data_IF_586197730552
#
_entry.id   IF_586197730552
#
_cell.length_a   1.000
_cell.length_b   1.000
_cell.length_c   1.000
_cell.angle_alpha   90.00
_cell.angle_beta   90.00
_cell.angle_gamma   90.00
#
_symmetry.space_group_name_H-M   'P 1'
#
loop_
_entity.id
_entity.type
_entity.pdbx_description
1 polymer ?
#
# COMPACT_ATOMS: atom_id res chain seq x y z
N UNK A 1 -8.21 -4.73 -6.44
CA UNK A 1 -9.39 -3.47 -6.97
C UNK A 1 -8.40 -2.42 -6.16
N UNK A 2 -7.87 -1.33 -6.44
CA UNK A 2 -7.41 -0.16 -5.85
C UNK A 2 -8.51 0.50 -5.39
N UNK A 3 -9.29 0.33 -4.05
CA UNK A 3 -10.26 0.62 -3.84
C UNK A 3 -10.19 2.04 -2.53
N UNK A 4 -10.53 2.91 -2.96
CA UNK A 4 -10.39 4.29 -1.86
C UNK A 4 -11.86 4.00 -0.92
N UNK A 5 -11.31 3.16 0.16
CA UNK A 5 -12.45 2.89 1.24
C UNK A 5 -13.43 4.35 1.56
N UNK A 6 -13.06 5.31 0.96
CA UNK A 6 -13.43 6.58 1.52
C UNK A 6 -14.26 7.57 0.46
N UNK A 7 -15.58 7.64 0.72
CA UNK A 7 -16.24 8.89 -0.41
C UNK A 7 -15.54 9.71 -0.43
N UNK A 8 -14.68 10.15 0.37
CA UNK A 8 -14.39 11.48 0.26
C UNK A 8 -13.23 11.78 -0.24
N UNK A 9 -12.57 10.99 -1.47
CA UNK A 9 -11.14 10.98 -1.82
C UNK A 9 -11.91 10.44 -3.40
N UNK A 10 -11.24 10.41 -4.73
CA UNK A 10 -10.98 10.20 -6.06
C UNK A 10 -9.55 9.40 -5.77
N UNK A 11 -9.68 8.67 -7.30
CA UNK A 11 -8.34 8.02 -7.89
C UNK A 11 -8.24 8.67 -8.95
N UNK A 12 -7.01 9.17 -9.09
CA UNK A 12 -6.87 9.50 -10.32
C UNK A 12 -5.65 8.50 -10.91
N UNK A 13 -5.83 8.12 -12.18
CA UNK A 13 -4.52 7.67 -12.86
C UNK A 13 -4.53 8.22 -14.22
N UNK A 14 -2.90 8.65 -14.33
CA UNK A 14 -2.30 8.86 -15.18
C UNK A 14 -1.29 7.84 -16.23
N UNK A 15 -0.42 8.19 -17.24
CA UNK A 15 0.81 7.67 -17.69
C UNK A 15 1.85 6.97 -16.83
N UNK A 16 1.53 7.87 -16.32
CA UNK A 16 3.23 7.75 -14.73
C UNK A 16 2.68 6.99 -13.34
N UNK A 17 1.49 7.42 -13.05
CA UNK A 17 1.31 7.09 -11.85
C UNK A 17 -0.41 6.84 -11.55
N UNK A 18 -0.73 6.47 -10.38
CA UNK A 18 -1.80 6.37 -9.59
C UNK A 18 -2.32 7.21 -8.16
N UNK A 19 -2.44 8.24 -8.19
CA UNK A 19 -2.93 9.02 -7.35
C UNK A 19 -4.24 8.87 -6.33
N UNK A 20 -4.18 9.18 -5.23
CA UNK A 20 -5.14 9.61 -4.35
C UNK A 20 -5.16 11.10 -3.98
N UNK A 21 -6.57 11.62 -3.99
CA UNK A 21 -6.79 12.79 -3.77
C UNK A 21 -7.88 13.17 -2.67
N UNK A 22 -8.06 14.01 -2.13
CA UNK A 22 -9.39 14.32 -1.38
C UNK A 22 -10.34 15.02 -2.33
N UNK A 23 -11.82 14.90 -2.41
CA UNK A 23 -12.85 15.27 -3.24
C UNK A 23 -13.16 16.71 -2.69
N UNK A 24 -13.00 16.91 -1.52
CA UNK A 24 -13.78 18.34 -1.21
C UNK A 24 -13.08 18.33 0.74
N UNK A 25 -12.80 19.70 0.98
CA UNK A 25 -12.67 19.90 2.54
C UNK A 25 -11.47 19.11 3.53
N UNK A 26 -11.21 19.81 4.81
CA UNK A 26 -9.94 19.18 5.57
C UNK A 26 -10.90 17.57 6.00
N UNK A 27 -10.51 16.44 5.65
CA UNK A 27 -10.53 15.47 5.94
C UNK A 27 -9.19 14.64 6.88
N UNK A 28 -9.90 13.80 7.92
CA UNK A 28 -8.98 13.33 8.86
C UNK A 28 -8.99 12.15 8.53
N UNK A 29 -9.42 11.31 7.56
CA UNK A 29 -10.06 9.79 7.52
C UNK A 29 -9.05 9.47 6.79
N UNK A 30 -8.42 7.88 6.75
CA UNK A 30 -7.41 7.43 6.09
C UNK A 30 -7.61 6.35 4.82
N UNK A 31 -6.84 6.58 3.79
CA UNK A 31 -6.69 6.27 3.05
C UNK A 31 -5.71 5.81 2.06
N UNK A 32 -5.92 4.60 1.58
CA UNK A 32 -4.87 3.34 1.02
C UNK A 32 -5.26 3.26 -0.64
N UNK A 33 -4.03 3.64 -1.21
CA UNK A 33 -3.44 3.17 -2.70
C UNK A 33 -2.83 1.82 -2.68
N UNK A 34 -3.54 0.98 -2.56
CA UNK A 34 -3.50 -0.52 -2.73
C UNK A 34 -3.31 -1.60 -4.19
N UNK A 35 -2.54 -2.58 -4.15
CA UNK A 35 -2.46 -3.30 -5.22
C UNK A 35 -3.50 -4.64 -4.06
N UNK A 36 -3.94 -5.32 -4.61
CA UNK A 36 -4.56 -6.31 -3.97
C UNK A 36 -4.36 -7.78 -4.44
N UNK A 37 -3.33 -9.33 -4.23
CA UNK A 37 -3.30 -10.11 -4.97
C UNK A 37 -4.22 -11.42 -4.07
N UNK A 38 -4.09 -12.33 -4.81
CA UNK A 38 -4.15 -13.67 -4.15
C UNK A 38 -2.88 -14.11 -3.34
N UNK A 39 -3.10 -14.87 -2.45
CA UNK A 39 -1.38 -15.46 -1.69
C UNK A 39 -0.63 -16.90 -1.90
N UNK A 40 -1.94 -17.52 -3.28
CA UNK A 40 -1.95 -18.83 -3.66
C UNK A 40 -0.73 -18.58 -4.05
N UNK A 41 -0.04 -20.01 -3.50
CA UNK A 41 1.54 -20.43 -4.42
C UNK A 41 2.25 -19.74 -3.57
N UNK A 42 2.15 -18.53 -2.90
CA UNK A 42 3.10 -17.82 -2.01
C UNK A 42 3.26 -18.16 -0.43
N UNK A 43 2.49 -18.98 0.06
CA UNK A 43 2.33 -18.95 1.48
C UNK A 43 3.79 -20.09 2.02
N UNK A 44 4.34 -19.70 2.82
CA UNK A 44 5.38 -20.27 4.10
C UNK A 44 6.62 -19.48 2.71
N UNK A 45 7.05 -18.53 1.78
CA UNK A 45 7.65 -17.86 1.07
C UNK A 45 7.64 -16.25 1.70
N UNK A 46 9.15 -16.02 1.64
CA UNK A 46 9.22 -14.30 1.73
C UNK A 46 8.94 -13.69 0.19
N UNK A 47 8.38 -12.49 0.89
CA UNK A 47 8.09 -11.76 -0.60
C UNK A 47 8.17 -10.36 -0.41
N UNK A 48 8.21 -9.90 -1.47
CA UNK A 48 8.79 -8.65 -1.08
C UNK A 48 8.02 -7.61 -2.19
N UNK A 49 7.77 -6.34 -2.09
CA UNK A 49 6.85 -5.58 -2.95
C UNK A 49 7.91 -3.99 -2.72
N UNK A 50 8.08 -3.88 -4.39
CA UNK A 50 8.78 -3.48 -4.41
C UNK A 50 7.84 -1.98 -5.64
N UNK A 51 7.69 -0.66 -5.01
CA UNK A 51 7.41 0.40 -5.90
C UNK A 51 7.61 2.33 -5.64
N UNK A 52 7.55 2.80 -6.61
CA UNK A 52 7.75 4.22 -6.18
C UNK A 52 6.92 4.71 -5.88
N UNK A 53 6.93 5.68 -4.63
CA UNK A 53 5.67 6.43 -4.12
C UNK A 53 6.40 8.00 -3.83
N UNK A 54 5.30 9.09 -4.24
CA UNK A 54 5.42 10.40 -4.11
C UNK A 54 4.57 10.88 -3.12
N UNK A 55 5.19 11.75 -1.85
CA UNK A 55 4.25 12.37 -1.42
C UNK A 55 4.03 14.20 -1.70
N UNK A 56 2.90 14.86 -1.34
CA UNK A 56 3.13 15.73 -1.13
C UNK A 56 1.94 16.75 -0.26
N UNK A 57 2.34 17.19 0.97
CA UNK A 57 1.74 17.79 1.92
C UNK A 57 0.30 17.12 2.70
N UNK A 58 1.33 15.96 3.24
CA UNK A 58 0.28 14.86 4.29
C UNK A 58 0.94 15.97 5.53
N UNK A 59 -0.51 15.81 6.54
CA UNK A 59 -0.37 16.59 7.63
C UNK A 59 0.82 15.46 8.80
N UNK A 60 0.46 14.02 8.37
CA UNK A 60 1.58 13.06 8.86
C UNK A 60 2.53 12.44 8.08
N UNK A 61 3.33 11.69 8.54
CA UNK A 61 4.19 10.74 7.95
C UNK A 61 3.38 9.85 6.92
N UNK A 62 3.18 9.76 5.67
CA UNK A 62 2.32 8.54 4.96
C UNK A 62 3.21 7.11 5.64
N UNK A 63 2.48 5.88 4.76
CA UNK A 63 3.17 4.51 5.21
C UNK A 63 3.15 3.62 3.63
N UNK A 64 4.35 3.12 3.36
CA UNK A 64 4.46 2.22 2.55
C UNK A 64 3.67 0.62 3.42
N UNK A 65 3.01 0.21 2.64
CA UNK A 65 2.75 -1.03 3.42
C UNK A 65 2.97 -2.33 2.59
N UNK A 66 2.98 -3.62 2.99
CA UNK A 66 2.82 -5.21 2.67
C UNK A 66 1.90 -5.31 3.50
N UNK A 67 0.67 -6.02 3.23
CA UNK A 67 0.00 -6.64 4.42
C UNK A 67 -0.48 -7.82 4.25
N UNK A 68 -0.07 -9.34 5.03
CA UNK A 68 -0.94 -10.80 4.29
C UNK A 68 -2.29 -11.12 5.36
N UNK A 69 -3.15 -11.48 4.69
CA UNK A 69 -4.49 -11.09 5.42
C UNK A 69 -5.45 -12.72 4.55
N UNK A 70 -6.17 -12.75 5.99
CA UNK A 70 -6.91 -14.20 5.71
C UNK A 70 -8.14 -13.96 4.95
N UNK A 71 -8.26 -12.04 4.90
CA UNK A 71 -9.65 -11.84 4.34
C UNK A 71 -9.25 -10.83 3.61
N UNK A 72 -10.23 -10.34 2.08
CA UNK A 72 -9.60 -9.25 1.57
C UNK A 72 -9.99 -7.60 1.90
N UNK A 73 -9.70 -7.80 3.73
CA UNK A 73 -10.45 -5.87 3.74
C UNK A 73 -8.99 -5.38 3.97
N UNK A 74 -9.45 -3.83 3.41
CA UNK A 74 -8.23 -3.05 3.72
C UNK A 74 -7.92 -2.70 4.96
N UNK A 75 -9.00 -2.58 6.01
CA UNK A 75 -8.77 -2.77 7.44
C UNK A 75 -8.21 -3.50 7.79
N UNK A 76 -7.83 -3.91 9.53
CA UNK A 76 -7.06 -4.64 10.02
C UNK A 76 -7.92 -6.38 10.38
N UNK A 77 -8.83 -5.91 10.05
CA UNK A 77 -9.50 -7.59 10.06
C UNK A 77 -8.85 -8.91 8.89
N UNK A 78 -8.43 -10.13 9.54
CA UNK A 78 -7.77 -11.01 9.09
C UNK A 78 -6.45 -10.46 9.08
N UNK A 79 -5.59 -9.74 9.68
CA UNK A 79 -4.07 -9.49 9.44
C UNK A 79 -3.26 -10.70 10.13
N UNK A 80 -2.73 -11.15 9.18
CA UNK A 80 -1.97 -12.05 9.52
C UNK A 80 -0.02 -11.53 9.90
N UNK A 81 0.57 -10.98 8.86
CA UNK A 81 2.05 -10.63 8.93
C UNK A 81 2.17 -9.18 8.07
N UNK A 82 3.03 -8.35 8.59
CA UNK A 82 3.01 -7.60 7.21
C UNK A 82 4.16 -6.63 7.35
N UNK A 83 4.88 -5.52 7.14
CA UNK A 83 5.79 -4.80 7.00
C UNK A 83 5.30 -2.98 6.23
N UNK A 84 5.65 -2.49 7.61
CA UNK A 84 5.55 -0.87 7.31
C UNK A 84 6.57 -0.28 6.98
N UNK A 85 6.69 0.88 5.86
CA UNK A 85 7.92 1.91 5.92
C UNK A 85 7.44 3.11 5.93
N UNK A 86 8.11 3.71 6.57
CA UNK A 86 7.51 5.88 6.78
C UNK A 86 7.94 6.23 5.15
N UNK A 87 7.02 7.20 4.50
CA UNK A 87 6.92 8.21 3.86
C UNK A 87 6.71 9.69 4.51
N UNK A 88 7.74 10.00 4.01
CA UNK A 88 7.84 11.82 4.41
C UNK A 88 6.79 12.05 4.24
N UNK A 89 6.37 13.68 4.75
CA UNK A 89 5.02 13.93 4.10
C UNK A 89 5.28 15.12 3.38
N UNK A 90 6.11 14.81 2.26
CA UNK A 90 6.68 15.60 1.33
C UNK A 90 8.07 14.89 0.39
N UNK A 91 8.08 14.58 -0.45
CA UNK A 91 9.19 14.09 -1.14
C UNK A 91 9.59 15.13 -2.31
N UNK A 92 11.00 15.42 -2.70
CA UNK A 92 11.28 16.28 -4.15
C UNK A 92 10.72 15.40 -5.03
N UNK A 93 10.40 14.15 -5.33
CA UNK A 93 9.94 13.09 -6.82
C UNK A 93 9.77 11.87 -6.26
N UNK A 94 9.60 11.03 -7.23
CA UNK A 94 9.65 9.58 -6.48
C UNK A 94 10.59 8.96 -5.48
N UNK A 95 10.11 8.40 -4.75
CA UNK A 95 11.55 7.51 -3.82
C UNK A 95 10.99 6.30 -3.97
N UNK A 96 12.08 5.47 -3.96
CA UNK A 96 11.83 3.96 -3.53
C UNK A 96 11.38 3.50 -1.71
N UNK A 97 10.36 2.70 -2.60
CA UNK A 97 9.58 1.88 -1.76
C UNK A 97 9.66 0.40 -1.49
N UNK A 98 10.33 0.03 -0.40
CA UNK A 98 10.94 -1.84 -0.36
C UNK A 98 10.25 -2.28 0.94
N UNK A 99 9.21 -3.05 0.79
CA UNK A 99 8.85 -3.61 2.24
C UNK A 99 8.59 -5.17 2.36
N UNK A 100 8.85 -5.75 2.90
CA UNK A 100 9.22 -7.62 2.57
C UNK A 100 8.75 -7.86 3.77
N UNK A 101 7.80 -9.40 3.75
CA UNK A 101 6.98 -10.32 5.29
C UNK A 101 7.23 -11.22 4.35
N UNK A 102 7.10 -12.70 5.50
CA UNK A 102 7.07 -14.13 5.49
C UNK A 102 5.43 -14.12 5.14
N UNK A 103 4.68 -14.96 4.12
CA UNK A 103 3.59 -15.43 4.10
C UNK A 103 2.80 -16.64 5.43
N UNK A 104 2.03 -16.48 5.82
CA UNK A 104 1.78 -17.07 7.03
C UNK A 104 1.00 -18.75 6.62
N UNK A 105 0.74 -19.53 7.01
CA UNK A 105 0.06 -20.17 6.67
C UNK A 105 -1.82 -19.70 7.00
N UNK A 106 -2.79 -19.85 5.97
CA UNK A 106 -3.89 -19.35 6.47
C UNK A 106 -3.90 -18.04 5.40
N UNK A 107 -2.91 -17.63 5.14
CA UNK A 107 -2.84 -16.09 3.89
C UNK A 107 -4.07 -16.61 3.19
N UNK A 108 -4.37 -15.53 2.65
CA UNK A 108 -5.35 -15.88 1.22
C UNK A 108 -5.23 -14.38 0.29
N UNK A 109 -4.95 -13.78 1.12
CA UNK A 109 -4.69 -11.88 0.52
C UNK A 109 -3.58 -11.66 0.66
N UNK A 110 -2.45 -11.12 -0.01
CA UNK A 110 -1.58 -9.88 -0.15
C UNK A 110 -1.89 -8.09 -0.63
N UNK A 111 -2.10 -7.67 0.34
CA UNK A 111 -2.11 -5.95 0.14
C UNK A 111 -0.91 -4.85 0.09
N UNK A 112 -0.69 -5.02 -1.18
CA UNK A 112 0.65 -3.68 -0.83
C UNK A 112 0.48 -2.62 -1.77
N UNK A 113 1.14 -1.65 -1.02
CA UNK A 113 1.16 0.28 -1.57
C UNK A 113 1.47 1.03 -0.76
N UNK A 114 0.56 2.38 -0.58
CA UNK A 114 0.63 3.46 0.48
C UNK A 114 -0.57 4.11 0.87
N UNK A 115 -0.34 4.30 1.96
CA UNK A 115 -1.66 4.65 3.08
C UNK A 115 -1.23 6.00 3.75
N UNK A 116 -1.87 6.85 4.01
CA UNK A 116 -2.02 8.27 4.89
C UNK A 116 -3.68 8.69 5.66
N UNK A 117 -3.09 9.54 6.57
CA UNK A 117 -4.43 10.36 7.07
C UNK A 117 -4.34 11.63 6.71
N UNK A 118 -5.06 12.38 6.57
CA UNK A 118 -5.50 13.65 6.67
C UNK A 118 -5.57 14.27 5.32
N UNK A 119 -5.25 15.67 5.00
CA UNK A 119 -5.11 15.90 3.49
C UNK A 119 -3.92 16.01 3.23
N UNK A 120 -3.97 16.14 1.61
CA UNK A 120 -2.61 15.40 0.88
C UNK A 120 -2.85 14.59 -0.49
N UNK A 121 -1.24 14.40 -0.99
CA UNK A 121 -1.72 13.58 -1.84
C UNK A 121 -0.16 12.19 -2.08
N UNK A 122 -0.55 11.26 -2.11
CA UNK A 122 0.53 10.32 -2.20
C UNK A 122 0.23 9.63 -4.23
N UNK A 123 1.15 9.69 -4.33
CA UNK A 123 1.00 8.84 -5.99
C UNK A 123 2.30 7.61 -6.04
N UNK A 124 1.92 6.62 -6.48
CA UNK A 124 2.44 4.98 -6.45
C UNK A 124 2.40 4.71 -8.11
N UNK A 125 3.82 4.36 -8.39
CA UNK A 125 4.00 4.03 -9.76
C UNK A 125 4.67 2.36 -9.56
N UNK A 126 4.80 1.60 -10.84
CA UNK A 126 5.52 0.53 -10.50
C UNK A 126 5.29 -0.63 -9.72
N UNK A 127 3.96 -0.92 -9.16
CA UNK A 127 4.27 -1.61 -8.03
C UNK A 127 4.22 -3.18 -8.50
N UNK A 128 5.21 -3.62 -8.31
CA UNK A 128 5.51 -4.64 -8.24
C UNK A 128 5.80 -6.16 -6.82
N UNK A 129 5.47 -7.10 -7.04
CA UNK A 129 5.49 -7.91 -6.17
C UNK A 129 6.77 -9.34 -6.18
N UNK A 130 7.36 -9.07 -5.38
CA UNK A 130 8.60 -10.42 -6.07
C UNK A 130 8.63 -11.50 -5.06
N UNK A 131 8.25 -12.81 -5.02
CA UNK A 131 8.98 -14.01 -4.26
C UNK A 131 10.27 -14.24 -4.18
N UNK A 132 10.30 -13.90 -2.74
CA UNK A 132 11.90 -14.60 -2.36
C UNK A 132 12.28 -15.70 -2.17
N UNK A 133 13.56 -16.38 -2.86
CA UNK A 133 13.89 -18.12 -3.06
C UNK A 133 13.22 -18.67 -2.08
N UNK A 134 13.23 -19.73 -2.11
CA UNK A 134 12.90 -20.45 -1.09
C UNK A 134 13.89 -20.71 -0.37
N UNK A 135 14.18 -20.45 0.81
CA UNK A 135 15.23 -20.98 2.13
C UNK A 135 15.08 -22.49 1.90
N UNK A 136 15.57 -22.92 1.12
CA UNK A 136 16.18 -24.57 1.19
C UNK A 136 16.32 -25.40 2.34
#
# INVERSE_FOLDING_TARGET
>A
MTGVGAPDFTLASDAEAVRIEPKAAPTQRFVALVRTVPADGLVGKEITATFLVRADGLEKPGMCILKVQAEPALAYQGFLAGDFKEIAASTKGFVPCTVSTKVPDGARWILFGATYRGNGKIWVKSPALNPGAPKG
#
